data_IF_992131938151
#
_entry.id   IF_992131938151
#
_cell.length_a   1.000
_cell.length_b   1.000
_cell.length_c   1.000
_cell.angle_alpha   90.00
_cell.angle_beta   90.00
_cell.angle_gamma   90.00
#
_symmetry.space_group_name_H-M   'P 1'
#
loop_
_entity.id
_entity.type
_entity.pdbx_description
1 polymer ?
#
# COMPACT_ATOMS: atom_id res chain seq x y z
N UNK A 1 16.24 8.45 -9.04
CA UNK A 1 17.22 7.26 -9.34
C UNK A 1 18.39 7.35 -9.72
N UNK A 2 19.39 6.63 -8.84
CA UNK A 2 21.20 7.01 -9.18
C UNK A 2 21.47 6.51 -10.14
N UNK A 3 22.01 5.01 -10.24
CA UNK A 3 21.78 3.98 -11.51
C UNK A 3 21.42 3.07 -11.72
N UNK A 4 21.37 2.54 -12.67
CA UNK A 4 20.74 0.99 -13.07
C UNK A 4 22.13 0.05 -12.90
N UNK A 5 22.28 -1.06 -12.53
CA UNK A 5 22.91 -2.06 -12.79
C UNK A 5 22.43 -3.12 -13.81
N UNK A 6 23.11 -3.69 -15.06
CA UNK A 6 22.81 -4.45 -15.50
C UNK A 6 23.89 -5.90 -15.67
N UNK A 7 23.27 -7.33 -15.94
CA UNK A 7 24.23 -8.22 -15.73
C UNK A 7 25.02 -8.20 -16.91
N UNK A 8 26.45 -8.54 -17.08
CA UNK A 8 27.24 -8.42 -18.25
C UNK A 8 26.19 -10.15 -19.18
N UNK A 9 26.06 -10.04 -20.41
CA UNK A 9 25.84 -10.88 -21.46
C UNK A 9 24.49 -11.66 -21.18
N UNK A 10 23.60 -10.21 -20.70
CA UNK A 10 22.14 -10.33 -20.59
C UNK A 10 21.43 -10.13 -21.96
N UNK A 11 20.42 -11.12 -22.22
CA UNK A 11 20.21 -11.25 -23.66
C UNK A 11 19.33 -9.58 -23.90
N UNK A 12 19.75 -9.45 -24.97
CA UNK A 12 19.02 -8.32 -25.64
C UNK A 12 17.48 -7.69 -25.61
N UNK A 13 16.93 -6.97 -24.76
CA UNK A 13 15.59 -6.74 -24.41
C UNK A 13 15.22 -5.18 -24.60
N UNK A 14 13.68 -4.72 -25.40
CA UNK A 14 13.58 -3.43 -25.75
C UNK A 14 13.64 -2.68 -24.66
N UNK A 15 12.88 -3.15 -23.32
CA UNK A 15 13.11 -2.49 -22.21
C UNK A 15 14.43 -1.67 -21.56
N UNK A 16 15.53 -2.67 -22.05
CA UNK A 16 16.75 -2.16 -21.58
C UNK A 16 17.61 -1.47 -22.33
N UNK A 17 17.50 -0.88 -23.84
CA UNK A 17 17.59 0.05 -24.45
C UNK A 17 16.65 1.72 -23.68
N UNK A 18 15.22 1.28 -23.37
CA UNK A 18 14.85 2.48 -22.58
C UNK A 18 15.21 2.70 -21.14
N UNK A 19 15.69 2.11 -20.37
CA UNK A 19 16.49 2.05 -19.31
C UNK A 19 17.65 2.86 -19.58
N UNK A 20 18.56 2.10 -20.48
CA UNK A 20 19.40 3.12 -20.77
C UNK A 20 19.26 4.64 -21.43
N UNK A 21 18.29 5.45 -22.06
CA UNK A 21 17.80 6.34 -22.39
C UNK A 21 17.13 6.78 -20.91
N UNK A 22 16.88 6.86 -19.99
CA UNK A 22 16.49 7.37 -18.85
C UNK A 22 17.29 7.39 -17.54
N UNK A 23 18.63 6.41 -17.59
CA UNK A 23 19.55 6.98 -16.08
C UNK A 23 20.26 5.66 -16.50
N UNK A 24 21.84 6.52 -15.95
CA UNK A 24 23.10 6.10 -16.18
C UNK A 24 22.93 4.66 -15.73
N UNK A 25 23.83 4.22 -16.92
CA UNK A 25 23.57 2.30 -16.70
C UNK A 25 25.26 2.01 -16.33
N UNK A 26 25.74 1.01 -15.61
CA UNK A 26 26.86 0.04 -15.47
C UNK A 26 26.47 -1.37 -15.72
N UNK A 27 27.26 -1.76 -16.52
CA UNK A 27 27.68 -2.85 -16.69
C UNK A 27 28.28 -4.07 -15.61
N UNK A 28 27.92 -4.98 -15.01
CA UNK A 28 28.77 -5.37 -13.73
C UNK A 28 28.24 -7.17 -14.25
N UNK A 29 29.15 -8.09 -12.73
CA UNK A 29 29.21 -9.35 -12.89
C UNK A 29 27.44 -9.82 -12.31
N UNK A 30 27.27 -11.07 -12.59
CA UNK A 30 25.75 -11.29 -11.92
C UNK A 30 25.88 -11.36 -10.37
N UNK A 31 27.28 -11.98 -10.26
CA UNK A 31 27.49 -11.96 -8.84
C UNK A 31 27.54 -10.86 -7.53
N UNK A 32 27.59 -9.65 -8.64
CA UNK A 32 27.36 -8.16 -8.16
C UNK A 32 26.08 -7.95 -7.69
N UNK A 33 25.28 -8.07 -8.60
CA UNK A 33 23.76 -7.73 -8.40
C UNK A 33 23.06 -8.73 -7.84
N UNK A 34 23.52 -10.36 -7.23
CA UNK A 34 22.95 -10.83 -6.28
C UNK A 34 23.64 -10.50 -5.38
N UNK A 35 24.79 -9.96 -4.63
CA UNK A 35 24.86 -9.73 -3.21
C UNK A 35 24.44 -7.94 -3.02
N UNK A 36 24.08 -7.55 -3.75
CA UNK A 36 22.91 -5.85 -4.08
C UNK A 36 21.64 -6.10 -3.44
N UNK A 37 20.97 -7.51 -4.54
CA UNK A 37 19.76 -7.95 -3.95
C UNK A 37 19.41 -8.38 -2.97
N UNK A 38 20.21 -8.97 -2.01
CA UNK A 38 20.52 -9.31 -0.89
C UNK A 38 19.37 -10.68 -0.75
N UNK A 39 19.53 -11.51 -1.73
CA UNK A 39 18.53 -12.62 -1.69
C UNK A 39 17.14 -12.30 -2.63
N UNK A 40 17.26 -11.58 -3.09
CA UNK A 40 15.66 -10.66 -3.80
C UNK A 40 16.19 -11.68 -5.66
N UNK A 41 15.12 -11.76 -6.03
CA UNK A 41 15.24 -12.36 -7.75
C UNK A 41 15.23 -10.77 -8.25
N UNK A 42 16.56 -10.60 -9.01
CA UNK A 42 16.86 -9.77 -9.94
C UNK A 42 16.70 -9.80 -11.57
N UNK A 43 16.38 -10.56 -12.16
CA UNK A 43 16.58 -10.69 -13.26
C UNK A 43 17.05 -10.51 -14.20
N UNK A 44 18.29 -10.17 -13.99
CA UNK A 44 19.30 -9.16 -14.44
C UNK A 44 19.58 -7.84 -14.40
N UNK A 45 18.96 -7.35 -13.64
CA UNK A 45 19.00 -5.68 -13.60
C UNK A 45 18.60 -5.28 -11.94
N UNK A 46 19.09 -4.36 -11.34
CA UNK A 46 19.05 -3.75 -10.13
C UNK A 46 19.48 -1.96 -10.19
N UNK A 47 18.09 -1.50 -9.49
CA UNK A 47 18.00 -0.25 -9.96
C UNK A 47 18.64 0.32 -7.70
N UNK A 48 19.67 1.10 -7.95
CA UNK A 48 19.88 2.09 -6.99
C UNK A 48 18.92 3.41 -6.92
N UNK A 49 18.02 3.65 -6.03
CA UNK A 49 17.01 4.50 -5.85
C UNK A 49 17.58 5.65 -4.33
N UNK A 50 17.03 6.90 -4.57
CA UNK A 50 16.85 7.45 -3.40
C UNK A 50 15.99 7.10 -2.99
N UNK A 51 15.90 6.65 -1.20
CA UNK A 51 14.57 6.63 -0.50
C UNK A 51 14.13 7.76 -0.93
N UNK A 52 12.46 7.17 -0.65
CA UNK A 52 11.25 8.15 -1.35
C UNK A 52 11.14 8.63 0.01
N UNK A 53 10.43 10.15 0.13
CA UNK A 53 10.40 10.93 1.43
C UNK A 53 8.98 10.46 1.95
N UNK A 54 8.28 10.19 3.13
CA UNK A 54 7.51 10.04 3.49
C UNK A 54 6.65 11.62 4.13
N UNK A 55 5.35 11.59 3.67
CA UNK A 55 4.86 13.09 3.58
C UNK A 55 4.48 13.20 5.22
N UNK A 56 4.11 14.40 5.52
CA UNK A 56 3.09 14.49 7.30
C UNK A 56 2.13 14.04 7.00
N UNK A 57 1.49 13.60 7.99
CA UNK A 57 0.05 13.76 8.02
C UNK A 57 -1.23 14.74 7.32
N UNK A 58 -0.29 15.60 8.05
CA UNK A 58 -1.01 17.32 7.64
C UNK A 58 -1.13 17.55 6.55
N UNK A 59 -0.07 17.85 5.29
CA UNK A 59 0.31 18.16 4.34
C UNK A 59 -0.27 16.88 3.09
N UNK A 60 -0.44 15.93 3.83
CA UNK A 60 -1.64 14.56 2.50
C UNK A 60 -3.03 14.86 2.89
N UNK A 61 -3.06 15.62 4.01
CA UNK A 61 -4.69 15.97 4.54
C UNK A 61 -4.83 17.37 3.63
N UNK A 62 -4.01 18.23 3.52
CA UNK A 62 -4.17 19.95 2.82
C UNK A 62 -4.71 19.59 1.55
N UNK A 63 -4.57 18.77 0.74
CA UNK A 63 -4.49 17.79 -0.68
C UNK A 63 -6.16 17.90 -0.36
N UNK A 64 -6.79 17.52 0.39
CA UNK A 64 -8.14 17.19 0.51
C UNK A 64 -8.74 16.00 0.22
N UNK A 65 -7.79 14.63 -0.07
CA UNK A 65 -8.16 13.73 -0.61
C UNK A 65 -9.97 13.15 -0.32
N UNK A 66 -10.25 12.32 -1.33
CA UNK A 66 -11.40 11.81 -1.44
C UNK A 66 -11.56 10.03 -0.44
N UNK A 67 -10.32 9.59 -0.87
CA UNK A 67 -10.06 8.57 -0.66
C UNK A 67 -8.38 8.18 0.43
N UNK A 68 -8.69 7.74 1.12
CA UNK A 68 -7.37 7.52 2.06
C UNK A 68 -7.49 5.75 2.30
N UNK A 69 -6.12 5.11 2.29
CA UNK A 69 -5.95 3.66 3.00
C UNK A 69 -4.78 4.28 4.34
N UNK A 70 -5.29 3.72 5.68
CA UNK A 70 -4.97 3.15 6.54
C UNK A 70 -4.15 2.08 7.12
N UNK A 71 -2.88 1.64 7.44
CA UNK A 71 -2.78 0.73 7.49
C UNK A 71 -2.38 -0.25 9.18
N UNK A 72 -2.85 -0.57 9.61
CA UNK A 72 -2.78 -1.19 11.40
C UNK A 72 -1.91 -2.50 11.15
N UNK A 73 -0.87 -2.72 11.72
CA UNK A 73 -0.14 -3.95 12.22
C UNK A 73 -0.09 -4.98 10.50
N UNK A 74 0.14 -4.55 9.27
CA UNK A 74 0.46 -5.23 7.97
C UNK A 74 1.80 -5.44 7.90
N UNK A 75 2.69 -6.03 8.59
CA UNK A 75 4.11 -6.44 8.24
C UNK A 75 4.79 -6.95 7.38
N UNK A 76 4.30 -7.91 7.00
CA UNK A 76 4.35 -8.46 5.90
C UNK A 76 4.78 -7.85 4.57
N UNK A 77 5.87 -7.48 3.66
CA UNK A 77 5.89 -6.87 2.33
C UNK A 77 5.28 -7.19 1.49
N UNK A 78 5.07 -8.52 1.31
CA UNK A 78 4.13 -8.69 -0.28
C UNK A 78 2.39 -8.56 0.28
N UNK A 79 1.92 -8.43 1.59
CA UNK A 79 0.99 -7.65 1.51
C UNK A 79 0.66 -5.85 1.71
N UNK A 80 1.68 -5.51 2.25
CA UNK A 80 2.01 -3.95 2.26
C UNK A 80 1.83 -3.80 0.57
N UNK A 81 2.92 -4.57 -0.03
CA UNK A 81 3.30 -4.53 -1.81
C UNK A 81 1.61 -3.99 -2.13
N UNK A 82 1.00 -4.89 -1.72
CA UNK A 82 0.15 -5.98 -2.73
C UNK A 82 -1.63 -4.89 -2.57
N UNK A 83 -1.41 -4.25 -1.11
CA UNK A 83 -2.58 -3.31 -0.40
C UNK A 83 -1.92 -1.45 -1.80
N UNK A 84 -0.85 -1.44 -1.58
CA UNK A 84 -0.06 -0.43 -1.94
C UNK A 84 -0.86 0.04 -3.68
N UNK A 85 -0.41 -1.82 -4.22
CA UNK A 85 -0.98 -1.65 -5.78
C UNK A 85 -2.58 -1.44 -5.67
N UNK A 86 -3.07 -1.86 -5.11
CA UNK A 86 -4.96 -1.93 -4.70
C UNK A 86 -5.13 -0.26 -4.74
N UNK A 87 -4.67 0.11 -3.54
CA UNK A 87 -4.77 2.02 -3.41
C UNK A 87 -4.49 2.57 -4.46
N UNK A 88 -3.65 2.26 -5.54
CA UNK A 88 -3.24 3.17 -6.87
C UNK A 88 -3.93 3.02 -7.47
N UNK A 89 -4.43 1.93 -7.56
CA UNK A 89 -5.38 1.70 -9.05
C UNK A 89 -6.97 1.88 -8.88
N UNK A 90 -7.23 1.99 -7.51
CA UNK A 90 -8.64 2.67 -7.12
C UNK A 90 -8.72 3.68 -6.46
N UNK A 91 -7.35 4.91 -7.03
CA UNK A 91 -7.66 6.42 -6.53
C UNK A 91 -6.89 6.79 -5.81
N UNK A 92 -6.66 6.02 -4.75
CA UNK A 92 -6.63 6.43 -3.48
C UNK A 92 -5.61 7.79 -3.35
N UNK A 93 -5.82 8.93 -2.68
CA UNK A 93 -4.86 9.82 -2.51
C UNK A 93 -3.99 9.58 -1.73
N UNK A 94 -4.16 8.56 -0.66
CA UNK A 94 -2.36 8.18 0.29
C UNK A 94 -3.03 7.14 0.95
N UNK A 95 -1.70 6.79 1.36
CA UNK A 95 -1.66 5.91 2.40
C UNK A 95 -1.01 6.62 3.69
N UNK A 96 -1.59 5.83 4.78
CA UNK A 96 -1.20 6.22 6.14
C UNK A 96 -0.49 4.90 6.55
N UNK A 97 0.65 5.23 7.15
CA UNK A 97 1.83 3.87 7.52
C UNK A 97 2.15 4.17 9.30
N UNK A 98 2.00 3.22 9.89
CA UNK A 98 2.62 3.82 11.22
C UNK A 98 4.20 3.37 11.25
N UNK A 99 4.44 4.22 12.35
CA UNK A 99 5.89 4.18 12.39
C UNK A 99 6.24 2.55 12.78
N UNK A 100 5.63 1.79 13.51
CA UNK A 100 5.56 0.49 14.64
C UNK A 100 4.81 -0.69 13.56
N UNK A 101 5.25 -1.72 13.83
CA UNK A 101 4.31 -2.89 13.20
C UNK A 101 3.83 -2.75 11.88
N UNK A 102 4.88 -2.09 10.99
CA UNK A 102 4.39 -1.77 9.42
C UNK A 102 5.77 -2.23 8.52
N UNK A 103 5.47 -3.23 7.72
CA UNK A 103 6.15 -3.76 6.98
C UNK A 103 7.35 -2.47 6.01
N UNK A 104 8.50 -2.74 6.32
CA UNK A 104 8.96 -1.59 5.38
C UNK A 104 8.86 -1.43 3.96
N UNK A 105 9.43 -0.32 3.46
CA UNK A 105 9.44 0.38 1.73
C UNK A 105 10.44 -0.41 1.41
N UNK A 106 10.29 -1.89 1.61
CA UNK A 106 12.08 -2.53 0.83
C UNK A 106 11.81 -2.76 -0.36
N UNK A 107 12.79 -3.14 -1.22
CA UNK A 107 12.70 -4.07 -2.26
C UNK A 107 11.91 -4.62 -2.74
N UNK A 108 10.83 -5.58 -1.54
CA UNK A 108 9.95 -6.60 -1.82
C UNK A 108 8.92 -5.72 -1.87
N UNK A 109 8.57 -5.09 -1.01
CA UNK A 109 7.64 -4.31 -1.03
C UNK A 109 7.46 -3.73 -2.54
N UNK A 110 8.00 -3.14 -3.25
CA UNK A 110 8.19 -2.74 -4.28
C UNK A 110 7.97 -2.82 -5.29
N UNK A 111 8.78 -4.50 -5.20
CA UNK A 111 8.49 -5.27 -6.24
C UNK A 111 7.03 -5.27 -6.31
N UNK A 112 6.46 -6.29 -4.64
CA UNK A 112 5.05 -6.70 -5.00
C UNK A 112 4.22 -5.39 -5.48
N UNK A 113 4.56 -4.28 -4.89
CA UNK A 113 3.26 -2.72 -5.50
C UNK A 113 3.68 -2.85 -7.50
N UNK A 114 4.15 -3.97 -7.72
CA UNK A 114 4.30 -3.35 -9.67
C UNK A 114 4.62 -2.24 -9.70
N UNK A 115 5.02 -0.88 -9.03
CA UNK A 115 5.49 0.07 -8.84
C UNK A 115 4.84 1.25 -8.40
N UNK A 116 3.26 1.15 -8.06
CA UNK A 116 2.37 1.54 -7.22
C UNK A 116 2.82 2.34 -6.31
N UNK A 117 3.78 1.71 -5.74
CA UNK A 117 4.45 2.88 -4.27
C UNK A 117 4.96 4.31 -5.15
N UNK A 118 5.86 4.23 -6.41
CA UNK A 118 6.08 5.58 -7.14
C UNK A 118 5.22 6.48 -7.26
N UNK A 119 3.65 5.93 -7.43
CA UNK A 119 2.71 6.88 -7.62
C UNK A 119 1.88 7.08 -6.41
N UNK A 120 2.14 6.48 -5.23
CA UNK A 120 1.06 6.89 -4.01
C UNK A 120 1.84 7.87 -3.62
N UNK A 121 0.99 8.66 -2.67
CA UNK A 121 1.66 9.24 -1.56
C UNK A 121 1.64 8.93 -0.27
N UNK A 122 2.81 8.71 0.33
CA UNK A 122 2.99 7.37 1.69
C UNK A 122 3.09 8.59 2.81
N UNK A 123 2.36 8.73 4.06
CA UNK A 123 2.25 9.20 5.35
C UNK A 123 2.77 8.50 6.04
N UNK A 124 3.81 8.63 6.79
CA UNK A 124 4.09 7.94 8.55
C UNK A 124 3.64 8.67 9.82
N UNK A 125 3.00 8.01 10.03
CA UNK A 125 2.95 8.75 11.73
C UNK A 125 2.94 7.57 12.90
N UNK A 126 3.68 8.23 14.16
CA UNK A 126 3.55 7.33 14.96
C UNK A 126 2.81 6.28 15.48
N UNK A 127 1.37 6.57 15.12
CA UNK A 127 0.22 5.24 15.16
C UNK A 127 -1.01 5.65 14.76
N UNK A 128 -1.36 4.65 14.41
CA UNK A 128 -3.05 4.90 13.63
C UNK A 128 -4.32 5.51 14.11
N UNK A 129 -4.39 5.04 15.64
CA UNK A 129 -5.20 6.03 16.16
C UNK A 129 -4.89 6.99 16.43
N UNK A 130 -4.07 7.63 17.27
CA UNK A 130 -3.93 9.25 16.57
C UNK A 130 -4.28 9.88 15.33
N UNK A 131 -3.59 9.04 13.91
CA UNK A 131 -4.13 9.94 12.94
C UNK A 131 -5.18 10.06 12.46
N UNK A 132 -6.59 8.51 12.98
CA UNK A 132 -7.74 8.69 12.69
C UNK A 132 -8.34 10.01 13.07
N UNK A 133 -8.00 10.59 14.29
CA UNK A 133 -8.50 11.58 14.77
C UNK A 133 -8.25 13.10 14.00
N UNK A 134 -7.20 12.83 13.25
CA UNK A 134 -6.76 14.11 12.44
C UNK A 134 -7.61 13.90 11.02
N UNK A 135 -7.80 12.89 10.44
CA UNK A 135 -8.61 12.38 9.12
C UNK A 135 -10.00 12.53 9.65
N UNK A 136 -10.48 12.40 10.64
CA UNK A 136 -11.72 12.87 10.75
C UNK A 136 -12.51 14.34 10.75
N UNK A 137 -11.29 15.15 11.56
CA UNK A 137 -11.23 16.53 11.06
C UNK A 137 -11.36 17.25 10.36
N UNK A 138 -10.33 16.48 9.55
CA UNK A 138 -10.39 16.83 7.93
C UNK A 138 -11.82 16.65 6.87
N UNK A 139 -12.52 15.65 7.83
CA UNK A 139 -13.85 15.84 7.40
C UNK A 139 -13.75 14.48 6.49
N UNK A 140 -12.69 13.12 6.38
CA UNK A 140 -13.33 12.09 5.83
C UNK A 140 -13.74 11.02 6.97
N UNK A 141 -14.92 9.91 6.30
CA UNK A 141 -15.27 8.87 7.55
C UNK A 141 -14.01 8.11 7.49
N UNK A 142 -13.94 7.24 8.93
CA UNK A 142 -13.12 6.26 8.92
C UNK A 142 -13.51 5.10 8.99
N UNK A 143 -13.10 3.83 8.19
CA UNK A 143 -13.98 2.48 8.23
C UNK A 143 -13.51 1.82 8.12
N UNK A 144 -13.27 1.25 9.29
CA UNK A 144 -12.48 -0.25 9.80
C UNK A 144 -12.87 -1.60 8.71
N UNK A 145 -12.00 -2.50 8.06
CA UNK A 145 -12.36 -3.47 7.44
C UNK A 145 -11.88 -4.53 8.14
N UNK A 146 -13.20 -5.37 9.11
CA UNK A 146 -13.26 -6.16 10.04
C UNK A 146 -14.25 -7.17 9.81
N UNK A 147 -13.80 -8.11 9.77
CA UNK A 147 -15.12 -9.50 9.75
C UNK A 147 -16.10 -9.99 10.50
N UNK A 148 -15.38 -9.06 11.55
CA UNK A 148 -16.89 -8.80 12.53
C UNK A 148 -17.60 -7.51 12.14
N UNK A 149 -17.80 -6.55 11.61
CA UNK A 149 -17.97 -5.61 11.04
C UNK A 149 -19.65 -5.89 11.34
N UNK A 150 -20.64 -4.80 11.76
CA UNK A 150 -21.59 -5.00 11.65
C UNK A 150 -22.31 -4.74 10.46
N UNK A 151 -21.59 -3.82 9.58
CA UNK A 151 -22.57 -3.71 8.04
C UNK A 151 -21.67 -4.83 7.00
N UNK A 152 -22.31 -4.96 6.25
CA UNK A 152 -21.77 -5.83 4.97
C UNK A 152 -21.13 -4.05 4.27
N UNK A 153 -19.77 -4.74 3.54
CA UNK A 153 -19.09 -3.48 3.01
C UNK A 153 -20.21 -2.31 2.03
N UNK A 154 -20.69 -3.43 1.48
CA UNK A 154 -21.98 -2.55 0.18
C UNK A 154 -23.19 -2.05 1.11
N UNK A 155 -23.06 -2.52 2.26
CA UNK A 155 -24.48 -1.10 2.60
C UNK A 155 -24.25 0.24 3.63
N UNK A 156 -22.92 0.33 3.36
CA UNK A 156 -21.99 1.36 4.06
C UNK A 156 -22.07 2.42 2.47
N UNK A 157 -22.29 3.93 2.55
CA UNK A 157 -22.24 4.66 1.54
C UNK A 157 -20.36 5.09 1.61
N UNK A 158 -19.72 4.48 -0.04
CA UNK A 158 -18.49 5.11 0.38
C UNK A 158 -18.44 6.43 -0.65
N UNK A 159 -19.49 6.57 -1.37
CA UNK A 159 -19.44 7.91 -2.06
C UNK A 159 -18.80 8.94 -1.78
N UNK A 160 -19.25 9.73 -0.15
CA UNK A 160 -18.60 10.46 0.46
C UNK A 160 -17.35 10.66 0.71
N UNK A 161 -15.93 11.40 1.51
CA UNK A 161 -14.66 11.16 1.39
C UNK A 161 -14.28 10.17 2.96
N UNK A 162 -13.47 8.79 2.77
CA UNK A 162 -13.57 7.65 3.38
C UNK A 162 -12.18 7.98 3.56
N UNK A 163 -11.61 6.99 5.09
CA UNK A 163 -10.34 6.63 5.28
C UNK A 163 -10.75 5.12 5.52
N UNK A 164 -10.25 4.57 4.41
CA UNK A 164 -10.27 2.67 4.39
C UNK A 164 -9.05 2.48 5.55
N UNK A 165 -9.67 1.58 6.72
CA UNK A 165 -8.73 0.95 7.96
C UNK A 165 -8.57 -0.17 7.88
N UNK A 166 -7.65 -0.76 7.24
CA UNK A 166 -7.26 -2.11 7.13
C UNK A 166 -6.08 -2.98 7.96
N UNK A 167 -6.72 -4.04 8.73
CA UNK A 167 -5.69 -4.91 9.77
C UNK A 167 -4.68 -5.64 9.34
N UNK A 168 -3.59 -6.03 9.96
CA UNK A 168 -3.17 -7.10 9.35
C UNK A 168 -3.44 -8.28 9.95
N UNK A 169 -2.41 -9.29 9.44
CA UNK A 169 -2.79 -10.50 9.27
C UNK A 169 -3.21 -11.41 10.80
N UNK A 170 -4.34 -11.70 11.05
CA UNK A 170 -4.43 -12.58 12.16
C UNK A 170 -4.64 -11.63 13.39
N UNK A 171 -4.81 -11.21 13.50
CA UNK A 171 -5.12 -9.64 14.62
C UNK A 171 -6.29 -8.58 14.19
N UNK A 172 -6.31 -8.70 12.56
CA UNK A 172 -7.55 -7.78 12.02
C UNK A 172 -7.04 -5.98 12.80
N UNK A 173 -7.41 -5.30 12.60
CA UNK A 173 -7.68 -3.92 13.15
C UNK A 173 -8.05 -4.01 14.82
N UNK A 174 -6.83 -3.05 15.56
CA UNK A 174 -6.24 -2.61 16.74
C UNK A 174 -7.78 -2.57 17.28
N UNK A 175 -8.19 -2.61 18.34
CA UNK A 175 -9.36 -2.59 19.36
C UNK A 175 -9.44 -0.93 19.67
N UNK A 176 -8.39 -0.25 19.83
CA UNK A 176 -8.27 1.47 20.28
C UNK A 176 -8.19 2.11 18.66
N UNK A 177 -7.99 1.43 17.49
CA UNK A 177 -8.27 2.10 15.89
C UNK A 177 -9.53 1.89 15.92
N UNK A 178 -9.85 0.36 15.90
CA UNK A 178 -11.60 0.27 15.40
C UNK A 178 -12.35 1.04 16.59
N UNK A 179 -12.03 1.16 17.82
CA UNK A 179 -13.24 1.72 18.60
C UNK A 179 -13.03 3.47 17.92
N UNK A 180 -11.98 3.92 17.34
CA UNK A 180 -11.78 5.32 16.75
C UNK A 180 -12.74 5.35 15.24
N UNK A 181 -13.20 4.56 14.73
CA UNK A 181 -13.69 4.43 13.58
C UNK A 181 -14.71 4.91 13.68
N UNK A 182 -15.31 5.26 12.41
CA UNK A 182 -16.84 5.88 12.26
C UNK A 182 -17.69 4.77 12.43
N UNK A 183 -17.71 3.74 11.40
CA UNK A 183 -17.90 2.20 11.01
C UNK A 183 -17.32 1.22 10.73
N UNK A 184 -17.52 -0.02 11.08
CA UNK A 184 -17.08 -0.98 11.25
C UNK A 184 -17.66 -2.19 9.81
N UNK A 185 -17.06 -2.38 8.76
CA UNK A 185 -17.90 -2.75 7.78
C UNK A 185 -16.74 -4.89 7.44
N UNK A 186 -18.05 -5.62 6.63
CA UNK A 186 -17.54 -7.21 6.88
C UNK A 186 -17.36 -7.04 5.47
N UNK A 187 -16.71 -8.23 4.52
CA UNK A 187 -16.81 -8.82 3.48
C UNK A 187 -17.55 -10.31 3.87
N UNK A 188 -18.89 -10.25 3.52
CA UNK A 188 -19.64 -11.73 3.92
C UNK A 188 -18.74 -12.74 3.04
N UNK A 189 -18.46 -13.58 4.48
CA UNK A 189 -18.30 -15.02 3.86
C UNK A 189 -18.96 -16.23 3.08
N UNK A 190 -18.82 -16.67 2.20
CA UNK A 190 -19.79 -17.86 2.03
C UNK A 190 -19.73 -19.20 2.32
N UNK A 191 -18.25 -18.98 2.52
CA UNK A 191 -17.69 -20.40 2.42
C UNK A 191 -17.12 -20.88 3.75
N UNK A 192 -15.93 -21.76 4.02
CA UNK A 192 -15.61 -22.49 5.46
C UNK A 192 -14.91 -21.65 6.12
N UNK A 193 -13.82 -20.54 5.35
CA UNK A 193 -12.73 -20.04 5.71
C UNK A 193 -13.46 -18.68 6.49
N UNK A 194 -12.84 -18.09 7.77
CA UNK A 194 -13.60 -17.13 8.44
C UNK A 194 -13.19 -15.99 7.96
N UNK A 195 -11.85 -15.63 7.15
CA UNK A 195 -11.45 -14.22 6.18
C UNK A 195 -10.60 -14.81 5.06
N UNK A 196 -10.07 -13.55 4.79
CA UNK A 196 -9.63 -13.36 3.68
C UNK A 196 -8.04 -12.71 3.51
N UNK A 197 -7.48 -13.01 3.20
CA UNK A 197 -5.67 -12.65 3.17
C UNK A 197 -6.08 -11.10 3.44
N UNK A 198 -5.15 -10.15 4.21
CA UNK A 198 -5.29 -9.05 4.40
C UNK A 198 -5.13 -8.10 2.88
N UNK A 199 -4.63 -8.08 1.76
CA UNK A 199 -4.11 -7.54 0.70
C UNK A 199 -5.74 -7.80 -0.50
N UNK A 200 -6.27 -9.11 0.07
CA UNK A 200 -7.12 -9.72 -1.37
C UNK A 200 -8.74 -9.04 -0.79
N UNK A 201 -8.57 -8.82 1.21
CA UNK A 201 -9.68 -8.03 1.44
C UNK A 201 -9.70 -6.57 1.12
N UNK A 202 -8.33 -6.21 1.30
CA UNK A 202 -7.96 -4.67 0.92
C UNK A 202 -8.52 -4.36 -0.62
N UNK A 203 -8.19 -4.82 -1.72
CA UNK A 203 -8.53 -5.41 -2.73
C UNK A 203 -10.12 -5.20 -3.10
N UNK A 204 -11.01 -5.99 -2.26
CA UNK A 204 -12.30 -6.03 -2.54
C UNK A 204 -12.57 -5.07 -1.92
N UNK A 205 -12.44 -4.29 -0.91
CA UNK A 205 -13.47 -3.27 -0.43
C UNK A 205 -12.62 -1.84 -1.19
N UNK A 206 -11.62 -1.64 -1.61
CA UNK A 206 -11.16 -0.63 -2.66
C UNK A 206 -12.07 -0.73 -3.80
N UNK A 207 -12.10 -1.52 -4.33
CA UNK A 207 -12.88 -1.86 -5.27
C UNK A 207 -14.71 -1.33 -5.12
N UNK A 208 -15.04 -1.87 -3.87
CA UNK A 208 -16.13 -1.68 -3.69
C UNK A 208 -16.92 -0.10 -3.89
N UNK A 209 -15.58 0.70 -2.99
CA UNK A 209 -15.71 1.88 -3.45
C UNK A 209 -15.44 2.51 -4.59
N UNK A 210 -14.47 1.91 -5.03
CA UNK A 210 -14.86 2.65 -6.72
C UNK A 210 -15.92 2.36 -7.35
N UNK A 211 -16.37 1.18 -7.35
CA UNK A 211 -17.53 0.76 -8.05
C UNK A 211 -18.94 1.61 -7.53
N UNK A 212 -19.03 2.21 -6.01
CA UNK A 212 -19.97 3.27 -5.98
C UNK A 212 -19.66 4.74 -6.27
N UNK A 213 -18.45 4.45 -6.50
CA UNK A 213 -18.05 6.61 -7.57
C UNK A 213 -18.71 6.15 -8.97
N UNK A 214 -18.67 5.15 -9.38
CA UNK A 214 -18.48 5.01 -10.82
C UNK A 214 -19.76 5.09 -11.35
N UNK A 215 -21.16 5.51 -10.38
CA UNK A 215 -22.37 5.17 -10.94
C UNK A 215 -22.78 6.52 -10.52
#
# INVERSE_FOLDING_TARGET
MLRVLIAIGLKPDPRLEEIRRLAPVEEVPQSRLASLARGGVHQGVVAEVKPRPLLALRDLLAESPDLLVALDGVEDPQNLGAILRSAEAAGAGGVVLPQHRSAPLSAATVKASAGAVEYLRLCQVAGIAGALLEIKRAGLWCVALDPEGELAAWEFDFTQPVCVVVGGEGRGVGRLVGERCDARVRLPMKGRVASLNASAAAAALLYEVTRQRSI
#
